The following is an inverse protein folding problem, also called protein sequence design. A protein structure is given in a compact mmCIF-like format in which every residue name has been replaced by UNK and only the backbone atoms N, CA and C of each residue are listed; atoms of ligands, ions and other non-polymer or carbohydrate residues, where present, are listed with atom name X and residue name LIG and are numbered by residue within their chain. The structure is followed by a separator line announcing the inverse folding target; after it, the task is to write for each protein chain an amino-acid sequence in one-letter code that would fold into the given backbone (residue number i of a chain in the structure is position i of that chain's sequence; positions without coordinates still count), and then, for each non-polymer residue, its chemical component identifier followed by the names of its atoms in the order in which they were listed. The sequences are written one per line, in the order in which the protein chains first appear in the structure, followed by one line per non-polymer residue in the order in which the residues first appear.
data_IF_021533163838
#
_entry.id   IF_021533163838
#
_cell.length_a   1.000
_cell.length_b   1.000
_cell.length_c   1.000
_cell.angle_alpha   90.00
_cell.angle_beta   90.00
_cell.angle_gamma   90.00
#
_symmetry.space_group_name_H-M   'P 1'
#
loop_
_entity.id
_entity.type
_entity.pdbx_description
1 polymer ?
#
# COMPACT_ATOMS: atom_id res chain seq x y z
N UNK A 1 -11.33 5.62 -1.45
CA UNK A 1 -11.04 6.55 -0.49
C UNK A 1 -12.08 7.74 -0.99
N UNK A 2 -13.34 8.37 0.09
CA UNK A 2 -13.96 9.73 -0.37
C UNK A 2 -13.72 10.43 1.33
N UNK A 3 -13.84 11.63 1.21
CA UNK A 3 -14.16 12.51 2.39
C UNK A 3 -16.00 11.95 2.31
N UNK A 4 -16.11 12.09 4.11
CA UNK A 4 -17.26 11.98 4.44
C UNK A 4 -18.01 13.72 3.93
N UNK A 5 -19.61 12.82 3.57
CA UNK A 5 -20.22 14.20 3.51
C UNK A 5 -20.78 14.73 4.87
N UNK A 6 -21.11 13.98 5.64
CA UNK A 6 -21.80 14.16 7.04
C UNK A 6 -20.77 13.95 8.38
N UNK A 7 -20.19 13.23 8.33
CA UNK A 7 -19.05 12.98 9.39
C UNK A 7 -17.77 13.68 9.50
N UNK A 8 -17.83 14.01 10.74
CA UNK A 8 -16.26 15.32 10.88
C UNK A 8 -15.76 15.36 12.20
N UNK A 9 -14.16 15.52 12.26
CA UNK A 9 -13.86 15.36 13.45
C UNK A 9 -13.89 16.41 14.44
N UNK A 10 -13.17 16.49 15.81
CA UNK A 10 -13.39 17.64 16.65
C UNK A 10 -13.34 19.00 15.98
N UNK A 11 -12.37 19.40 14.94
CA UNK A 11 -11.56 20.47 14.24
C UNK A 11 -12.74 20.88 12.98
N UNK A 12 -13.83 20.40 12.62
CA UNK A 12 -14.76 20.31 12.22
C UNK A 12 -14.38 19.88 10.35
N UNK A 13 -12.90 18.63 10.22
CA UNK A 13 -12.39 18.73 9.03
C UNK A 13 -13.46 17.20 8.55
N UNK A 14 -13.78 16.47 7.17
CA UNK A 14 -14.74 15.92 7.30
C UNK A 14 -13.47 14.14 7.18
N UNK A 15 -14.04 13.52 7.66
CA UNK A 15 -13.75 12.42 7.89
C UNK A 15 -13.41 11.99 7.08
N UNK A 16 -12.24 10.46 6.53
CA UNK A 16 -12.20 9.94 5.54
C UNK A 16 -12.61 8.36 5.40
N UNK A 17 -13.38 8.43 4.42
CA UNK A 17 -14.51 6.85 4.41
C UNK A 17 -13.45 6.19 3.44
N UNK A 18 -13.17 4.45 3.66
CA UNK A 18 -12.30 3.71 3.27
C UNK A 18 -13.48 2.67 3.14
N UNK A 19 -13.80 2.62 1.50
CA UNK A 19 -14.58 1.21 1.32
C UNK A 19 -13.62 0.69 0.96
N UNK A 20 -13.42 -0.86 1.71
CA UNK A 20 -12.60 -2.02 0.97
C UNK A 20 -13.62 -3.48 0.80
N UNK A 21 -13.27 -4.61 0.16
CA UNK A 21 -13.50 -5.68 0.21
C UNK A 21 -12.65 -6.27 -0.63
N UNK A 22 -13.24 -8.13 -0.15
CA UNK A 22 -12.14 -9.04 -0.41
C UNK A 22 -13.00 -9.44 -2.19
N UNK A 23 -12.08 -9.70 -3.08
CA UNK A 23 -12.52 -10.03 -4.39
C UNK A 23 -12.00 -11.70 -4.09
N UNK A 24 -13.28 -12.24 -5.63
CA UNK A 24 -13.29 -13.77 -5.71
C UNK A 24 -11.78 -14.08 -5.99
N UNK A 25 -10.69 -14.02 -6.29
CA UNK A 25 -9.71 -13.91 -6.18
C UNK A 25 -8.58 -14.01 -4.96
N UNK A 26 -9.28 -13.24 -4.28
CA UNK A 26 -8.28 -13.12 -3.05
C UNK A 26 -8.61 -14.73 -1.72
N UNK A 27 -9.80 -14.77 -2.14
CA UNK A 27 -10.15 -15.92 -1.67
C UNK A 27 -9.74 -17.15 -2.47
N UNK A 28 -9.60 -17.55 -3.84
CA UNK A 28 -9.11 -18.62 -4.76
C UNK A 28 -7.74 -18.44 -3.88
N UNK A 29 -7.00 -17.46 -3.92
CA UNK A 29 -5.19 -17.22 -3.53
C UNK A 29 -5.44 -17.82 -1.78
N UNK A 30 -6.25 -17.56 -1.40
CA UNK A 30 -6.43 -17.96 0.39
C UNK A 30 -6.37 -19.42 0.47
N UNK A 31 -7.52 -20.09 -0.35
CA UNK A 31 -7.99 -21.52 -0.65
C UNK A 31 -6.66 -22.18 -1.13
N UNK A 32 -5.78 -21.77 -2.01
CA UNK A 32 -4.78 -22.32 -3.00
C UNK A 32 -3.44 -21.80 -1.76
N UNK A 33 -2.90 -21.25 -1.19
CA UNK A 33 -2.17 -20.81 0.14
C UNK A 33 -2.42 -22.08 1.48
N UNK A 34 -3.33 -22.28 1.78
CA UNK A 34 -4.10 -23.31 2.64
C UNK A 34 -3.81 -24.75 2.27
N UNK A 35 -4.27 -25.04 1.35
CA UNK A 35 -3.69 -26.12 0.18
C UNK A 35 -2.28 -26.85 0.58
N UNK A 36 -1.32 -25.74 -0.11
CA UNK A 36 0.19 -25.76 -0.33
C UNK A 36 0.69 -25.82 0.97
N UNK A 37 0.46 -24.95 1.85
CA UNK A 37 1.01 -24.71 3.16
C UNK A 37 1.00 -26.21 3.64
N UNK A 38 -0.31 -26.99 3.34
CA UNK A 38 -0.58 -28.23 4.61
C UNK A 38 0.46 -29.17 3.48
N UNK A 39 0.47 -29.17 2.34
CA UNK A 39 1.14 -29.95 1.65
C UNK A 39 2.78 -30.16 1.76
N UNK A 40 3.49 -28.66 1.88
CA UNK A 40 4.47 -28.21 2.67
C UNK A 40 4.86 -28.72 3.77
N UNK A 41 3.64 -28.70 4.64
CA UNK A 41 4.60 -29.01 6.25
C UNK A 41 3.83 -30.74 6.56
N UNK A 42 2.85 -31.24 5.65
CA UNK A 42 3.04 -32.75 5.14
C UNK A 42 4.32 -33.04 5.21
N UNK A 43 5.21 -32.80 4.19
CA UNK A 43 6.70 -33.29 3.61
C UNK A 43 7.52 -32.67 4.29
N UNK A 44 7.27 -31.85 5.45
CA UNK A 44 8.07 -31.85 6.65
C UNK A 44 8.30 -32.33 7.80
N UNK A 45 6.78 -33.20 7.58
CA UNK A 45 6.92 -34.36 8.88
C UNK A 45 5.90 -33.52 10.01
N UNK A 46 5.63 -32.55 9.59
CA UNK A 46 4.32 -31.71 10.66
C UNK A 46 3.11 -33.06 10.77
N UNK A 47 2.56 -33.63 12.38
CA UNK A 47 1.48 -33.75 12.24
C UNK A 47 0.65 -32.91 13.14
N UNK A 48 -1.00 -33.18 12.59
CA UNK A 48 -1.97 -31.90 13.52
C UNK A 48 -1.93 -30.92 12.79
N UNK A 49 -1.95 -30.89 11.93
CA UNK A 49 -1.70 -29.65 11.13
C UNK A 49 -3.35 -29.07 11.11
N UNK A 50 -3.37 -27.74 11.54
CA UNK A 50 -4.57 -26.70 11.72
C UNK A 50 -4.55 -25.66 10.25
N UNK A 51 -5.52 -25.81 9.98
CA UNK A 51 -5.61 -24.03 9.11
C UNK A 51 -6.76 -23.51 9.33
N UNK A 52 -6.50 -22.32 9.38
CA UNK A 52 -6.97 -20.84 10.73
C UNK A 52 -7.18 -20.01 9.42
N UNK A 53 -8.55 -19.69 9.32
CA UNK A 53 -9.00 -17.99 8.70
C UNK A 53 -9.29 -17.43 9.67
N UNK A 54 -8.84 -16.30 9.97
CA UNK A 54 -9.04 -15.25 10.78
C UNK A 54 -10.90 -14.56 10.76
N UNK A 55 -11.15 -14.70 9.42
CA UNK A 55 -12.05 -13.66 8.31
C UNK A 55 -12.16 -12.30 8.94
N UNK A 56 -10.36 -11.86 8.95
CA UNK A 56 -9.78 -10.73 9.50
C UNK A 56 -10.85 -9.50 8.10
N UNK A 57 -11.12 -8.92 8.62
CA UNK A 57 -11.48 -6.87 7.85
C UNK A 57 -10.31 -6.69 6.82
N UNK A 58 -10.86 -5.99 5.72
CA UNK A 58 -9.38 -5.79 4.95
C UNK A 58 -9.37 -4.75 5.89
N UNK A 59 -8.03 -3.94 5.65
CA UNK A 59 -7.41 -2.48 6.34
C UNK A 59 -7.23 -2.38 7.48
N UNK A 60 -6.98 -4.08 8.14
CA UNK A 60 -6.42 -4.03 9.46
C UNK A 60 -5.30 -4.73 9.20
N UNK A 61 -4.19 -4.55 8.35
CA UNK A 61 -2.78 -4.93 8.10
C UNK A 61 -2.32 -3.93 8.40
N UNK A 62 -0.90 -3.94 8.37
CA UNK A 62 0.13 -2.84 8.36
C UNK A 62 0.97 -2.68 6.89
N UNK A 63 0.32 -3.64 6.16
CA UNK A 63 1.31 -2.91 4.44
C UNK A 63 0.30 -2.93 3.25
N UNK A 64 -0.87 -1.55 4.11
CA UNK A 64 -1.34 -1.20 2.96
C UNK A 64 -0.88 -0.11 2.12
N UNK A 65 -0.93 -0.60 0.99
CA UNK A 65 -0.12 0.38 -0.77
C UNK A 65 -0.94 0.66 -1.60
N UNK A 66 -0.93 1.90 -2.57
CA UNK A 66 -1.40 2.13 -3.25
C UNK A 66 -2.20 3.12 -3.53
N UNK A 67 -2.64 3.90 -2.23
CA UNK A 67 -3.22 5.07 -2.14
C UNK A 67 -2.91 5.65 -2.77
N UNK A 68 -1.74 6.39 -3.26
CA UNK A 68 -1.30 7.61 -3.61
C UNK A 68 -0.18 6.67 -5.14
N UNK A 69 -0.26 6.16 -5.74
CA UNK A 69 0.51 5.39 -6.34
C UNK A 69 1.35 6.15 -7.18
N UNK A 70 2.72 5.51 -7.43
CA UNK A 70 3.47 5.87 -8.90
C UNK A 70 3.11 5.18 -10.13
N UNK A 71 2.95 6.28 -11.00
CA UNK A 71 2.94 5.68 -12.35
C UNK A 71 3.75 6.54 -13.50
N UNK A 72 3.82 6.21 -14.79
CA UNK A 72 4.50 6.88 -15.73
C UNK A 72 3.26 8.05 -16.26
N UNK A 73 1.57 7.07 -16.33
CA UNK A 73 0.54 7.85 -16.67
C UNK A 73 0.20 8.78 -15.62
N UNK A 74 0.03 10.07 -15.45
CA UNK A 74 -0.99 10.69 -15.02
C UNK A 74 -2.37 10.70 -15.08
N UNK A 75 -2.59 10.35 -15.93
CA UNK A 75 -4.24 10.16 -15.61
C UNK A 75 -4.63 8.34 -14.93
N UNK A 76 -4.03 7.73 -14.99
CA UNK A 76 -3.88 6.27 -13.77
C UNK A 76 -2.74 6.48 -12.74
N UNK A 77 -1.89 7.53 -12.48
CA UNK A 77 -1.56 7.43 -11.08
C UNK A 77 -1.21 8.57 -10.66
N UNK A 78 -1.47 8.99 -9.15
CA UNK A 78 -0.80 10.34 -8.68
C UNK A 78 0.40 10.94 -8.69
N UNK A 79 1.04 9.85 -8.32
CA UNK A 79 2.99 10.50 -8.08
C UNK A 79 3.57 9.94 -9.80
N UNK A 80 4.80 10.89 -9.88
CA UNK A 80 5.40 10.28 -10.98
C UNK A 80 6.84 8.83 -10.21
N UNK A 81 7.73 8.85 -10.88
CA UNK A 81 8.79 8.01 -10.32
C UNK A 81 9.38 8.46 -9.66
N UNK A 82 9.68 10.00 -9.01
CA UNK A 82 10.23 10.38 -7.91
C UNK A 82 9.46 10.54 -6.80
N UNK A 83 8.34 10.21 -6.65
CA UNK A 83 7.70 10.49 -5.73
C UNK A 83 6.55 11.51 -5.45
N UNK A 84 6.73 12.40 -6.94
CA UNK A 84 6.12 13.59 -6.27
C UNK A 84 4.93 13.29 -7.37
N UNK A 85 4.22 14.39 -7.02
CA UNK A 85 2.59 14.62 -7.75
C UNK A 85 2.99 15.01 -9.06
N UNK A 86 2.21 14.60 -9.79
CA UNK A 86 2.04 14.88 -11.36
C UNK A 86 1.33 16.85 -11.33
N UNK A 87 0.21 16.68 -10.39
CA UNK A 87 -0.18 17.92 -10.88
C UNK A 87 0.31 18.99 -9.60
N UNK A 88 1.20 18.48 -8.68
CA UNK A 88 1.93 19.63 -7.82
C UNK A 88 3.51 19.08 -7.56
N UNK A 89 4.13 20.08 -8.67
CA UNK A 89 5.34 20.13 -8.46
C UNK A 89 6.38 20.08 -7.03
N UNK A 90 5.67 20.56 -6.24
CA UNK A 90 6.23 20.96 -4.89
C UNK A 90 5.55 19.80 -3.90
N UNK A 91 4.59 18.70 -4.37
CA UNK A 91 4.52 17.99 -3.18
C UNK A 91 4.84 16.53 -3.59
N UNK A 92 5.16 15.79 -2.15
CA UNK A 92 5.93 14.35 -2.59
C UNK A 92 5.00 13.08 -1.44
N UNK A 93 4.83 12.34 -2.00
CA UNK A 93 4.70 11.17 -0.75
C UNK A 93 5.85 10.02 -0.86
N UNK A 94 6.17 9.86 0.40
CA UNK A 94 7.15 8.68 0.65
C UNK A 94 6.90 7.61 1.51
N UNK A 95 5.65 7.33 1.80
CA UNK A 95 5.21 6.41 2.73
C UNK A 95 4.88 5.19 1.78
N UNK A 96 4.64 3.89 2.23
CA UNK A 96 3.65 2.65 1.28
C UNK A 96 2.38 3.39 0.47
N UNK A 97 1.70 4.02 0.70
CA UNK A 97 0.38 4.91 -0.16
C UNK A 97 1.04 5.49 -1.89
N UNK A 98 2.39 5.45 -1.74
CA UNK A 98 3.12 5.64 -2.98
C UNK A 98 3.89 4.23 -3.82
N UNK A 99 3.91 3.13 -3.23
CA UNK A 99 4.04 1.93 -3.63
C UNK A 99 2.73 1.26 -4.78
N UNK A 100 2.90 0.14 -5.62
CA UNK A 100 1.65 -0.26 -6.76
C UNK A 100 0.96 -1.26 -6.04
N UNK A 101 2.14 -2.06 -5.22
CA UNK A 101 1.78 -3.10 -4.89
C UNK A 101 3.06 -3.56 -3.71
N UNK A 102 3.28 -4.82 -2.82
CA UNK A 102 4.23 -5.20 -1.74
C UNK A 102 4.25 -6.80 -2.24
N UNK A 103 5.51 -7.04 -2.05
CA UNK A 103 5.96 -8.60 -1.87
C UNK A 103 5.26 -8.96 -0.12
N UNK A 104 5.81 -10.67 -0.53
CA UNK A 104 5.24 -10.87 0.63
C UNK A 104 6.88 -10.60 1.76
N UNK A 105 7.47 -9.85 1.77
CA UNK A 105 8.79 -9.70 2.91
C UNK A 105 8.04 -7.61 3.16
N UNK A 106 8.54 -7.88 4.16
CA UNK A 106 8.31 -6.45 4.97
C UNK A 106 8.75 -5.25 4.33
N UNK A 107 8.01 -3.96 4.40
CA UNK A 107 8.40 -3.43 3.30
C UNK A 107 9.04 -2.31 4.26
N UNK A 108 9.65 -2.22 5.16
CA UNK A 108 9.89 -0.54 5.51
C UNK A 108 11.32 -0.54 4.91
N UNK A 109 12.36 -1.20 4.60
CA UNK A 109 13.52 -0.80 4.02
C UNK A 109 13.38 -0.60 2.40
N UNK A 110 12.33 -0.91 1.87
CA UNK A 110 11.82 -0.21 0.56
C UNK A 110 11.34 1.09 0.96
N UNK A 111 10.15 1.38 1.83
CA UNK A 111 10.12 2.70 2.31
C UNK A 111 11.63 3.80 2.26
N UNK A 112 12.20 3.23 3.60
CA UNK A 112 13.04 4.02 3.33
C UNK A 112 14.00 4.39 1.86
N UNK A 113 13.97 3.51 1.11
CA UNK A 113 14.95 3.77 -0.38
C UNK A 113 14.20 4.59 -0.82
N UNK A 114 12.78 4.43 -1.05
CA UNK A 114 11.84 4.85 -1.74
C UNK A 114 11.81 6.44 -1.15
N UNK A 115 11.99 7.13 -0.07
CA UNK A 115 12.21 7.98 0.67
C UNK A 115 13.25 8.78 1.03
N UNK A 116 14.53 8.20 0.72
CA UNK A 116 15.77 8.73 0.29
C UNK A 116 16.10 9.14 -1.00
N UNK A 117 15.24 8.37 -2.22
CA UNK A 117 15.41 8.82 -3.38
C UNK A 117 14.53 10.31 -3.28
N UNK A 118 13.36 10.33 -2.93
CA UNK A 118 12.37 11.07 -3.26
C UNK A 118 13.33 12.54 -2.59
N UNK A 119 13.63 12.54 -1.69
CA UNK A 119 14.15 13.61 -0.78
C UNK A 119 15.41 14.38 -1.29
N UNK A 120 16.04 12.81 -2.39
CA UNK A 120 17.58 13.47 -3.18
C UNK A 120 17.01 13.94 -3.89
N UNK A 121 16.11 13.40 -4.70
CA UNK A 121 15.27 14.14 -6.18
C UNK A 121 14.47 15.70 -5.71
N UNK A 122 13.90 16.08 -4.96
CA UNK A 122 13.15 17.30 -4.05
C UNK A 122 14.90 18.09 -3.82
N UNK A 123 15.59 17.95 -3.30
CA UNK A 123 16.49 18.49 -2.66
C UNK A 123 17.36 19.05 -4.01
N UNK A 124 17.75 18.59 -5.05
CA UNK A 124 18.40 18.81 -6.36
C UNK A 124 17.22 19.70 -7.13
N UNK A 125 16.15 19.83 -6.88
CA UNK A 125 15.08 20.38 -7.83
C UNK A 125 14.92 21.37 -7.64
N UNK A 126 15.11 21.64 -5.68
CA UNK A 126 14.48 22.88 -5.09
C UNK A 126 16.46 23.64 -5.45
N UNK A 127 17.07 23.61 -5.15
CA UNK A 127 18.67 24.22 -5.25
C UNK A 127 18.69 24.66 -7.07
N UNK A 128 17.76 24.38 -7.84
CA UNK A 128 17.09 24.70 -9.24
C UNK A 128 16.73 25.61 -9.38
N UNK A 129 15.47 25.58 -8.60
CA UNK A 129 14.89 26.60 -8.65
C UNK A 129 13.69 26.03 -9.31
N UNK A 130 13.11 25.09 -9.37
CA UNK A 130 12.49 24.05 -9.95
C UNK A 130 10.86 23.75 -9.02
N UNK A 131 11.16 24.02 -8.00
CA UNK A 131 10.09 23.42 -6.56
C UNK A 131 9.82 24.56 -5.68
#
# INVERSE_FOLDING_TARGET
MRLSAEAKDAWGVPQLVTAIGYHDNDEKVLKDFHARGEEMLVAAGAKNIRKNDSKQNPGLDIHEMGGVRMGKDPQASLLNRWNQLHACANVFVTDGASMASTGTQNPSLTFMALAARAAHYAVAELKKGNL
#
